data_IF_116070405786
#
_entry.id   IF_116070405786
#
_cell.length_a   1.000
_cell.length_b   1.000
_cell.length_c   1.000
_cell.angle_alpha   90.00
_cell.angle_beta   90.00
_cell.angle_gamma   90.00
#
_symmetry.space_group_name_H-M   'P 1'
#
loop_
_entity.id
_entity.type
_entity.pdbx_description
1 polymer ?
#
# COMPACT_ATOMS: atom_id res chain seq x y z
N UNK A 1 28.89 0.34 -25.96
CA UNK A 1 28.72 1.25 -24.69
C UNK A 1 27.69 0.31 -23.64
N UNK A 2 27.69 0.03 -23.04
CA UNK A 2 26.79 -0.93 -22.12
C UNK A 2 26.10 0.35 -21.57
N UNK A 3 24.75 1.17 -21.74
CA UNK A 3 24.42 1.67 -20.27
C UNK A 3 22.91 1.38 -19.72
N UNK A 4 23.71 1.26 -18.38
CA UNK A 4 22.68 1.66 -16.94
C UNK A 4 21.12 0.69 -17.02
N UNK A 5 21.38 -0.45 -17.23
CA UNK A 5 19.92 -0.92 -16.44
C UNK A 5 20.31 -0.83 -14.64
N UNK A 6 19.49 0.68 -14.60
CA UNK A 6 19.09 0.71 -12.91
C UNK A 6 18.28 -0.33 -12.48
N UNK A 7 19.64 -0.98 -12.04
CA UNK A 7 18.86 -2.47 -11.42
C UNK A 7 17.80 -1.68 -10.16
N UNK A 8 16.19 -2.50 -10.14
CA UNK A 8 15.69 -2.18 -8.64
C UNK A 8 16.72 -2.68 -7.67
N UNK A 9 16.64 -1.77 -6.61
CA UNK A 9 17.65 -1.90 -5.56
C UNK A 9 16.32 -2.63 -5.20
N UNK A 10 16.37 -3.39 -4.13
CA UNK A 10 15.08 -4.08 -3.36
C UNK A 10 14.66 -3.26 -1.93
N UNK A 11 16.11 -2.54 -1.30
CA UNK A 11 16.22 -1.61 -0.39
C UNK A 11 15.24 -0.44 -0.47
N UNK A 12 15.38 0.22 -1.40
CA UNK A 12 14.42 1.51 -1.90
C UNK A 12 13.49 1.28 -2.30
N UNK A 13 13.02 0.33 -2.61
CA UNK A 13 11.31 -0.65 -2.33
C UNK A 13 11.13 -0.53 -0.77
N UNK A 14 11.63 -1.11 -0.18
CA UNK A 14 11.55 -1.60 1.39
C UNK A 14 11.37 -0.56 2.47
N UNK A 15 12.16 1.14 2.03
CA UNK A 15 12.08 2.13 2.45
C UNK A 15 10.68 3.31 2.31
N UNK A 16 10.60 3.23 0.78
CA UNK A 16 9.32 4.40 0.25
C UNK A 16 8.29 3.14 0.89
N UNK A 17 8.22 2.02 1.18
CA UNK A 17 7.03 1.26 2.16
C UNK A 17 7.09 1.45 3.17
N UNK A 18 7.90 1.81 4.17
CA UNK A 18 8.09 2.01 5.26
C UNK A 18 7.24 3.49 5.36
N UNK A 19 7.94 4.37 4.62
CA UNK A 19 7.24 6.28 4.40
C UNK A 19 5.93 6.02 4.57
N UNK A 20 5.53 5.58 3.45
CA UNK A 20 3.69 5.00 2.86
C UNK A 20 2.99 4.63 3.73
N UNK A 21 3.20 3.36 4.75
CA UNK A 21 2.86 3.02 6.04
C UNK A 21 3.14 3.95 7.78
N UNK A 22 4.17 4.95 7.49
CA UNK A 22 4.00 5.65 8.77
C UNK A 22 2.73 6.68 8.50
N UNK A 23 2.94 7.15 7.14
CA UNK A 23 1.78 8.23 6.75
C UNK A 23 0.33 7.45 6.89
N UNK A 24 0.12 5.97 6.19
CA UNK A 24 -1.15 5.70 6.86
C UNK A 24 -1.17 5.81 8.20
N UNK A 25 -0.75 5.02 8.86
CA UNK A 25 -0.83 5.00 10.73
C UNK A 25 -0.50 6.13 11.40
N UNK A 26 -0.41 7.34 10.73
CA UNK A 26 -0.56 8.66 11.33
C UNK A 26 -1.63 9.23 11.13
N UNK A 27 -2.83 8.52 10.06
CA UNK A 27 -3.84 8.26 9.88
C UNK A 27 -3.54 9.42 8.61
N UNK A 28 -4.33 8.78 7.48
CA UNK A 28 -4.65 10.18 6.64
C UNK A 28 -5.52 11.08 6.98
N UNK A 29 -5.35 11.55 8.19
CA UNK A 29 -5.96 12.80 8.58
C UNK A 29 -5.11 13.88 8.62
N UNK A 30 -3.64 13.41 8.72
CA UNK A 30 -2.66 15.11 8.72
C UNK A 30 -2.00 14.83 7.89
N UNK A 31 -1.65 14.11 6.68
CA UNK A 31 -1.75 14.79 5.77
C UNK A 31 -2.34 14.85 4.17
N UNK A 32 -1.84 16.19 3.90
CA UNK A 32 -2.79 16.02 2.05
C UNK A 32 -3.23 15.29 1.69
N UNK A 33 -4.36 15.54 0.63
CA UNK A 33 -4.77 14.22 0.38
C UNK A 33 -4.41 13.85 -1.22
N UNK A 34 -3.72 15.19 -1.73
CA UNK A 34 -2.62 14.96 -2.90
C UNK A 34 -1.14 14.36 -2.32
N UNK A 35 -0.83 14.36 -1.32
CA UNK A 35 0.09 13.12 -1.04
C UNK A 35 -0.32 12.12 -0.65
N UNK A 36 -1.22 11.28 -0.12
CA UNK A 36 -2.14 10.33 -0.29
C UNK A 36 -1.89 9.78 -1.76
N UNK A 37 -2.82 10.45 -2.82
CA UNK A 37 -2.55 9.66 -3.79
C UNK A 37 -1.14 9.80 -4.77
N UNK A 38 -0.36 10.78 -4.25
CA UNK A 38 1.29 10.53 -4.64
C UNK A 38 2.19 8.59 -4.60
N UNK A 39 1.60 8.90 -2.82
CA UNK A 39 2.10 7.72 -2.54
C UNK A 39 1.13 6.39 -2.68
N UNK A 40 0.33 6.20 -3.24
CA UNK A 40 -0.69 5.50 -3.90
C UNK A 40 -0.57 4.87 -5.03
N UNK A 41 0.19 5.95 -5.67
CA UNK A 41 1.26 6.08 -7.39
C UNK A 41 2.19 5.21 -7.18
N UNK A 42 2.81 6.11 -6.63
CA UNK A 42 4.14 5.12 -5.92
C UNK A 42 4.15 3.84 -5.74
N UNK A 43 3.25 3.17 -4.50
CA UNK A 43 3.16 1.87 -4.58
C UNK A 43 2.82 1.32 -5.58
N UNK A 44 1.83 1.25 -6.40
CA UNK A 44 1.06 1.04 -7.69
C UNK A 44 2.30 0.34 -8.58
N UNK A 45 2.94 1.58 -8.75
CA UNK A 45 4.37 1.76 -10.17
C UNK A 45 5.31 0.79 -9.10
N UNK A 46 5.66 0.49 -8.25
CA UNK A 46 6.42 -0.56 -7.64
C UNK A 46 5.99 -1.82 -7.71
N UNK A 47 4.76 -2.35 -7.13
CA UNK A 47 4.64 -3.60 -7.51
C UNK A 47 4.43 -4.54 -8.58
N UNK A 48 3.78 -3.05 -9.48
CA UNK A 48 3.35 -3.60 -10.97
C UNK A 48 5.25 -3.98 -11.47
N UNK A 49 5.97 -3.20 -11.02
CA UNK A 49 7.19 -3.76 -11.46
C UNK A 49 8.21 -4.48 -10.67
N UNK A 50 7.83 -5.11 -10.03
CA UNK A 50 8.01 -6.70 -9.15
C UNK A 50 7.91 -7.45 -10.07
N UNK A 51 6.74 -7.92 -10.74
CA UNK A 51 6.72 -9.02 -11.94
C UNK A 51 5.80 -9.45 -10.65
N UNK A 52 5.51 -9.99 -9.70
CA UNK A 52 5.49 -10.86 -8.86
C UNK A 52 3.61 -11.00 -9.04
N UNK A 53 2.65 -11.77 -9.63
CA UNK A 53 1.57 -11.67 -9.68
C UNK A 53 0.77 -11.78 -8.89
N UNK A 54 1.11 -12.38 -7.41
CA UNK A 54 0.37 -12.16 -6.23
C UNK A 54 -0.15 -10.53 -6.05
N UNK A 55 0.56 -10.08 -6.11
CA UNK A 55 0.93 -8.55 -6.35
C UNK A 55 -0.89 -7.74 -6.26
N UNK A 56 -0.75 -8.27 -8.05
CA UNK A 56 -1.80 -7.59 -8.78
C UNK A 56 -3.26 -7.23 -8.55
N UNK A 57 -3.49 -8.38 -6.99
CA UNK A 57 -4.44 -7.29 -6.43
C UNK A 57 -4.50 -6.43 -5.55
N UNK A 58 -3.32 -6.51 -5.02
CA UNK A 58 -2.94 -5.43 -4.05
C UNK A 58 -2.83 -4.23 -5.01
N UNK A 59 -1.77 -4.18 -6.02
CA UNK A 59 -2.52 -3.20 -7.13
C UNK A 59 -3.74 -2.45 -7.10
N UNK A 60 -4.49 -3.74 -7.90
CA UNK A 60 -5.95 -2.94 -8.30
C UNK A 60 -6.56 -2.67 -6.99
N UNK A 61 -6.90 -2.93 -5.68
CA UNK A 61 -6.99 -2.58 -4.37
C UNK A 61 -6.52 -1.03 -3.93
N UNK A 62 -5.24 -0.67 -4.30
CA UNK A 62 -4.61 0.92 -4.26
C UNK A 62 -5.28 1.63 -4.80
N UNK A 63 -5.81 1.04 -6.32
CA UNK A 63 -6.81 1.61 -7.16
C UNK A 63 -8.33 2.19 -6.72
N UNK A 64 -8.88 1.46 -5.81
CA UNK A 64 -9.90 1.46 -5.35
C UNK A 64 -9.97 2.27 -3.92
N UNK A 65 -8.80 2.11 -3.44
CA UNK A 65 -8.20 3.13 -1.72
C UNK A 65 -8.60 4.70 -2.89
N UNK A 66 -7.76 4.79 -3.61
CA UNK A 66 -7.33 6.24 -4.36
C UNK A 66 -8.85 6.61 -4.80
N UNK A 67 -9.92 6.26 -5.25
CA UNK A 67 -10.59 6.10 -5.59
C UNK A 67 -11.93 6.67 -4.82
N UNK A 68 -11.44 5.95 -3.37
CA UNK A 68 -12.00 6.16 -1.96
C UNK A 68 -11.99 7.49 -1.72
N UNK A 69 -10.35 8.18 -1.87
CA UNK A 69 -10.16 9.28 -1.38
C UNK A 69 -9.90 10.72 -2.00
N UNK A 70 -10.39 9.95 -3.67
CA UNK A 70 -10.52 11.10 -4.54
C UNK A 70 -12.04 11.52 -4.44
N UNK A 71 -12.99 10.90 -3.61
CA UNK A 71 -14.46 11.43 -3.65
C UNK A 71 -14.84 12.91 -4.00
N UNK A 72 -15.41 13.03 -4.81
CA UNK A 72 -16.12 14.78 -5.08
C UNK A 72 -16.79 14.97 -4.21
N UNK A 73 -17.48 14.70 -3.29
CA UNK A 73 -18.32 15.16 -2.07
C UNK A 73 -18.03 15.46 -0.16
N UNK A 74 -16.71 15.89 -1.00
CA UNK A 74 -15.62 16.45 0.32
C UNK A 74 -16.20 15.78 2.03
N UNK A 75 -16.81 14.98 2.03
CA UNK A 75 -16.85 14.06 3.09
C UNK A 75 -16.52 12.80 2.86
N UNK A 76 -15.31 12.01 3.24
CA UNK A 76 -14.47 10.61 3.82
C UNK A 76 -15.19 9.75 3.93
N UNK A 77 -15.64 8.29 3.54
CA UNK A 77 -16.62 7.51 3.78
C UNK A 77 -15.39 6.87 4.68
N UNK A 78 -15.02 7.07 6.05
CA UNK A 78 -14.14 6.09 7.03
C UNK A 78 -14.05 4.71 7.08
N UNK A 79 -15.37 4.13 6.77
CA UNK A 79 -15.80 2.70 7.01
C UNK A 79 -15.54 1.94 5.52
N UNK A 80 -15.55 2.67 4.42
CA UNK A 80 -15.18 2.87 3.06
C UNK A 80 -13.89 2.31 2.95
N UNK A 81 -13.23 2.97 3.80
CA UNK A 81 -11.52 3.01 3.53
C UNK A 81 -11.06 2.53 4.57
N UNK A 82 -11.56 2.21 5.47
CA UNK A 82 -11.49 0.85 6.40
C UNK A 82 -11.54 0.01 5.86
N UNK A 83 -12.67 -0.58 5.26
CA UNK A 83 -12.65 -1.86 4.43
C UNK A 83 -11.56 -2.28 3.29
N UNK A 84 -11.26 -1.25 2.52
CA UNK A 84 -10.13 -0.84 1.71
C UNK A 84 -9.03 -1.44 2.42
N UNK A 85 -8.69 -0.79 3.33
CA UNK A 85 -7.27 -1.04 3.81
C UNK A 85 -7.11 -2.56 4.30
N UNK A 86 -8.71 -2.96 5.39
CA UNK A 86 -8.29 -4.44 6.20
C UNK A 86 -8.09 -5.37 4.36
N UNK A 87 -8.58 -5.15 3.39
CA UNK A 87 -8.56 -6.01 2.14
C UNK A 87 -7.25 -6.10 1.91
N UNK A 88 -6.48 -4.66 1.89
CA UNK A 88 -4.60 -4.58 1.29
C UNK A 88 -3.92 -4.96 2.63
N UNK A 89 -4.58 -5.50 3.76
CA UNK A 89 -3.78 -6.43 4.52
C UNK A 89 -4.10 -7.71 4.60
N UNK A 90 -5.22 -8.24 4.13
CA UNK A 90 -5.64 -9.56 3.65
C UNK A 90 -4.75 -10.00 2.48
N UNK A 91 -4.57 -9.15 1.52
CA UNK A 91 -4.08 -9.72 0.42
C UNK A 91 -2.47 -9.34 0.30
N UNK A 92 -2.02 -8.37 0.63
CA UNK A 92 -0.53 -8.38 1.17
C UNK A 92 -0.08 -9.67 2.35
N UNK A 93 -0.70 -9.78 2.82
CA UNK A 93 -0.27 -11.25 3.88
C UNK A 93 -0.41 -12.23 2.95
N UNK A 94 -1.31 -12.61 2.10
CA UNK A 94 -1.54 -14.17 1.11
C UNK A 94 -0.25 -13.63 0.08
N UNK A 95 0.12 -12.32 -0.18
CA UNK A 95 1.66 -12.08 -1.10
C UNK A 95 2.84 -12.94 -0.65
N UNK A 96 3.28 -12.36 1.03
CA UNK A 96 3.90 -12.58 1.74
C UNK A 96 4.07 -13.93 1.52
N UNK A 97 3.13 -14.92 2.03
CA UNK A 97 3.27 -16.44 2.05
C UNK A 97 3.74 -17.24 1.06
N UNK A 98 4.17 -16.56 -0.37
CA UNK A 98 4.66 -17.04 -1.71
C UNK A 98 6.01 -16.10 -2.11
N UNK A 99 6.30 -15.28 -0.92
CA UNK A 99 7.47 -14.35 -1.50
C UNK A 99 8.95 -15.21 -0.61
N UNK A 100 9.90 -14.61 -1.07
CA UNK A 100 11.51 -14.74 -0.36
C UNK A 100 11.52 -14.45 0.64
N UNK A 101 12.09 -15.27 1.91
CA UNK A 101 12.21 -14.71 3.35
C UNK A 101 12.05 -13.54 3.07
N UNK A 102 13.13 -12.66 3.08
CA UNK A 102 13.56 -11.25 2.78
C UNK A 102 12.44 -10.44 3.13
N UNK A 103 11.28 -10.31 1.15
CA UNK A 103 10.38 -9.92 1.21
C UNK A 103 8.84 -10.41 1.75
N UNK A 104 9.30 -11.69 2.25
CA UNK A 104 8.20 -12.02 3.46
C UNK A 104 7.91 -11.02 4.33
N UNK A 105 9.19 -11.08 5.21
CA UNK A 105 9.04 -9.77 6.43
C UNK A 105 8.75 -9.01 6.28
N UNK A 106 9.21 -8.15 5.26
CA UNK A 106 8.74 -6.82 4.74
C UNK A 106 7.03 -6.54 4.08
N UNK A 107 6.67 -7.93 3.70
CA UNK A 107 5.06 -7.91 3.44
C UNK A 107 4.42 -8.23 4.77
N UNK A 108 4.80 -8.88 5.33
CA UNK A 108 4.09 -9.32 6.70
C UNK A 108 3.88 -8.23 7.62
N UNK A 109 4.91 -7.12 7.81
CA UNK A 109 5.01 -6.16 8.37
C UNK A 109 4.16 -4.83 7.51
N UNK A 110 3.82 -4.72 6.55
CA UNK A 110 3.02 -4.26 5.81
C UNK A 110 1.62 -4.62 5.99
N UNK A 111 0.92 -5.79 5.92
CA UNK A 111 0.06 -6.38 6.22
C UNK A 111 -0.70 -5.83 7.41
N UNK A 112 0.23 -6.54 8.46
CA UNK A 112 0.13 -5.71 9.82
C UNK A 112 -0.72 -4.32 10.16
N UNK A 113 0.03 -3.57 9.40
CA UNK A 113 -0.12 -2.01 9.80
C UNK A 113 -1.83 -1.81 8.95
N UNK A 114 -1.70 -2.12 7.94
CA UNK A 114 -2.96 -1.84 6.94
C UNK A 114 -4.13 -2.34 7.49
N UNK A 115 -3.94 -3.96 7.91
CA UNK A 115 -5.11 -4.46 9.27
C UNK A 115 -5.52 -3.87 10.21
N UNK A 116 -4.34 -3.39 10.69
CA UNK A 116 -4.60 -2.22 11.74
C UNK A 116 -5.00 -0.82 11.18
N UNK A 117 -5.05 -0.21 10.43
CA UNK A 117 -5.33 1.14 10.01
C UNK A 117 -7.07 0.73 9.57
N UNK A 118 -6.90 -0.30 8.58
CA UNK A 118 -8.39 -0.63 8.60
C UNK A 118 -9.58 -1.12 9.26
N UNK A 119 -8.66 -1.87 11.00
CA UNK A 119 -9.72 -1.36 11.46
C UNK A 119 -10.43 -0.31 12.73
N UNK A 120 -9.25 0.35 13.16
CA UNK A 120 -9.23 1.47 13.67
C UNK A 120 -10.24 2.34 12.69
N UNK A 121 -10.24 2.50 11.38
CA UNK A 121 -11.42 2.85 10.75
C UNK A 121 -12.51 2.48 10.38
N UNK A 122 -12.86 0.90 10.35
CA UNK A 122 -13.98 0.58 10.53
C UNK A 122 -14.70 0.54 12.06
N UNK A 123 -13.84 0.73 12.92
CA UNK A 123 -14.27 0.96 14.65
C UNK A 123 -14.90 -0.30 15.69
N UNK A 124 -13.32 -1.27 14.72
CA UNK A 124 -13.76 -2.24 15.09
C UNK A 124 -12.57 -3.64 15.72
#
# INVERSE_FOLDING_TARGET
MSQFTDHYTPKAGAAQLTETLHALHSGLTGLPLSTAHTHIDNWQNLLEQSGIPALQDVVRELGNLQSLLSSENHTLNSVAIGRSLSMLGVQTTQAAATASPETRQDLTRLADMLLKAGGDLEGI
#
